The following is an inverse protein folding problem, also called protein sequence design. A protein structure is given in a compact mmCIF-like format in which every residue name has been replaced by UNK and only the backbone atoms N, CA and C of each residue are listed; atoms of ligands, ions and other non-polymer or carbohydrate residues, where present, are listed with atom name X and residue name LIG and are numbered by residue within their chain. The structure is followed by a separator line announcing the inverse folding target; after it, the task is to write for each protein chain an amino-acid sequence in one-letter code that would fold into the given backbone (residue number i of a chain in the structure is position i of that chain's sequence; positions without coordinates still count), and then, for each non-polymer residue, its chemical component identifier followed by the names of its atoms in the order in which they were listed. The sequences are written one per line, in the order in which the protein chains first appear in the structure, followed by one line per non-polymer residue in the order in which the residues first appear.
data_IF_093328710963
#
_entry.id   IF_093328710963
#
_cell.length_a   1.000
_cell.length_b   1.000
_cell.length_c   1.000
_cell.angle_alpha   90.00
_cell.angle_beta   90.00
_cell.angle_gamma   90.00
#
_symmetry.space_group_name_H-M   'P 1'
#
loop_
_entity.id
_entity.type
_entity.pdbx_description
1 polymer ?
#
# COMPACT_ATOMS: atom_id res chain seq x y z
N UNK A 1 11.56 16.37 1.37
CA UNK A 1 10.48 16.00 2.20
C UNK A 1 10.72 14.39 2.38
N UNK A 2 10.13 14.26 3.29
CA UNK A 2 10.27 13.28 4.37
C UNK A 2 9.50 12.61 3.61
N UNK A 3 10.12 11.39 3.52
CA UNK A 3 9.70 10.20 2.86
C UNK A 3 8.74 9.53 3.83
N UNK A 4 7.71 8.70 3.18
CA UNK A 4 6.29 8.24 4.22
C UNK A 4 7.38 6.44 4.43
N UNK A 5 8.26 6.83 5.35
CA UNK A 5 8.94 5.22 5.56
C UNK A 5 7.45 4.21 6.16
N UNK A 6 6.89 3.67 5.64
CA UNK A 6 6.55 2.04 6.22
C UNK A 6 6.37 1.96 7.54
N UNK A 7 5.62 2.35 8.58
CA UNK A 7 5.98 2.10 9.90
C UNK A 7 6.66 2.43 11.18
N UNK A 8 7.10 3.72 10.50
CA UNK A 8 8.20 4.81 11.43
C UNK A 8 7.19 5.52 12.24
N UNK A 9 6.30 5.39 12.14
CA UNK A 9 5.63 6.15 12.94
C UNK A 9 4.28 5.07 13.48
N UNK A 10 4.90 4.90 14.94
CA UNK A 10 3.70 3.72 14.92
C UNK A 10 2.90 3.91 15.87
N UNK A 11 2.87 5.58 16.22
CA UNK A 11 1.63 5.93 17.08
C UNK A 11 0.58 5.94 15.91
N UNK A 12 0.60 6.10 14.46
CA UNK A 12 0.19 5.50 13.40
C UNK A 12 -0.63 4.71 12.94
N UNK A 13 0.03 3.56 13.54
CA UNK A 13 -0.49 2.16 12.93
C UNK A 13 -0.99 1.28 14.23
N UNK A 14 -2.31 0.82 13.83
CA UNK A 14 -3.14 -0.32 14.84
C UNK A 14 -2.25 -1.49 13.77
N UNK A 15 -1.44 -2.39 15.17
CA UNK A 15 -0.95 -3.38 14.47
C UNK A 15 -1.76 -4.77 15.51
N UNK A 16 -2.52 -5.92 14.38
CA UNK A 16 -3.05 -6.88 14.90
C UNK A 16 -2.17 -8.03 14.09
N UNK A 17 -1.25 -9.07 15.13
CA UNK A 17 -0.72 -9.97 14.50
C UNK A 17 0.29 -9.46 13.67
N UNK A 18 0.12 -9.88 12.07
CA UNK A 18 1.35 -9.67 10.87
C UNK A 18 -0.06 -8.61 10.03
N UNK A 19 -0.57 -8.09 10.39
CA UNK A 19 -1.58 -6.82 9.77
C UNK A 19 -0.90 -5.67 10.95
N UNK A 20 -0.89 -4.81 9.63
CA UNK A 20 -0.56 -3.19 9.83
C UNK A 20 -1.69 -2.54 9.26
N UNK A 21 -2.77 -1.67 10.61
CA UNK A 21 -3.45 -0.80 9.60
C UNK A 21 -3.53 0.97 10.09
N UNK A 22 -4.44 1.90 9.08
CA UNK A 22 -3.84 3.00 10.24
C UNK A 22 -6.39 3.05 10.49
N UNK A 23 -6.11 3.51 11.48
CA UNK A 23 -7.28 3.77 11.67
C UNK A 23 -8.00 4.89 11.07
N UNK A 24 -9.09 4.90 10.27
CA UNK A 24 -9.47 6.17 9.51
C UNK A 24 -11.20 5.31 9.61
N UNK A 25 -12.01 6.88 9.02
CA UNK A 25 -13.51 6.25 8.81
C UNK A 25 -13.38 5.81 7.23
N UNK A 26 -12.12 5.82 6.61
CA UNK A 26 -12.20 5.64 5.01
C UNK A 26 -11.93 4.27 4.89
N UNK A 27 -12.19 3.28 3.96
CA UNK A 27 -11.94 2.13 3.39
C UNK A 27 -10.07 2.43 3.03
N UNK A 28 -9.78 1.05 3.05
CA UNK A 28 -8.42 0.66 3.15
C UNK A 28 -8.22 0.30 1.76
N UNK A 29 -7.92 1.13 0.46
CA UNK A 29 -8.17 1.12 -1.35
C UNK A 29 -6.45 0.47 -1.34
N UNK A 30 -5.67 0.27 -0.64
CA UNK A 30 -4.06 0.05 -0.67
C UNK A 30 -3.79 -1.24 0.33
N UNK A 31 -3.51 -2.47 -0.17
CA UNK A 31 -2.63 -3.36 0.52
C UNK A 31 -1.20 -3.06 0.23
N UNK A 32 -0.59 -2.98 1.21
CA UNK A 32 1.19 -3.40 0.48
C UNK A 32 1.87 -4.75 1.49
N UNK A 33 1.83 -5.64 0.99
CA UNK A 33 2.39 -7.03 1.39
C UNK A 33 3.99 -6.97 1.48
N UNK A 34 4.49 -6.94 2.21
CA UNK A 34 6.32 -6.86 2.68
C UNK A 34 6.38 -8.16 3.39
N UNK A 35 7.22 -9.57 2.67
CA UNK A 35 7.13 -10.35 3.36
C UNK A 35 5.94 -11.58 3.77
N UNK A 36 5.91 -11.59 5.65
CA UNK A 36 4.68 -11.57 5.92
C UNK A 36 3.81 -10.89 6.56
N UNK A 37 4.12 -9.62 6.76
CA UNK A 37 3.52 -7.99 7.01
C UNK A 37 2.68 -7.86 5.68
N UNK A 38 1.49 -7.24 6.47
CA UNK A 38 0.41 -6.91 5.51
C UNK A 38 -0.04 -5.45 6.18
N UNK A 39 -0.17 -3.99 5.37
CA UNK A 39 -0.07 -2.94 5.17
C UNK A 39 -1.24 -2.42 4.63
N UNK A 40 -2.66 -2.49 5.52
CA UNK A 40 -3.76 -1.94 4.95
C UNK A 40 -3.81 -0.10 5.07
N UNK A 41 -3.71 0.46 4.04
CA UNK A 41 -3.33 1.81 4.02
C UNK A 41 -4.42 2.56 2.78
N UNK A 42 -3.95 3.92 2.71
CA UNK A 42 -5.23 4.49 2.09
C UNK A 42 -4.34 5.01 0.67
N UNK A 43 -4.76 4.80 -0.76
CA UNK A 43 -4.40 4.67 -1.87
C UNK A 43 -3.89 6.27 -1.96
N UNK A 44 -4.77 7.22 -1.80
CA UNK A 44 -4.27 8.66 -2.30
C UNK A 44 -3.34 9.69 -1.27
N UNK A 45 -2.91 9.35 0.19
CA UNK A 45 -1.89 9.47 0.71
C UNK A 45 -0.43 8.96 0.24
N UNK A 46 -0.54 7.89 0.03
CA UNK A 46 0.26 7.12 -0.53
C UNK A 46 1.20 7.32 -1.96
N UNK A 47 0.38 7.80 -2.89
CA UNK A 47 0.65 7.43 -4.17
C UNK A 47 0.92 9.24 -4.50
N UNK A 48 0.51 10.14 -3.58
CA UNK A 48 0.72 11.63 -3.49
C UNK A 48 2.31 11.63 -2.89
N UNK A 49 2.83 10.78 -2.26
CA UNK A 49 4.01 10.88 -1.59
C UNK A 49 4.98 9.93 -1.93
N UNK A 50 4.63 8.61 -2.83
CA UNK A 50 5.63 7.44 -2.82
C UNK A 50 5.43 7.57 -4.90
N UNK A 51 6.63 8.09 -5.38
CA UNK A 51 6.70 7.98 -6.88
C UNK A 51 6.93 6.21 -7.48
N UNK A 52 7.52 5.48 -6.52
CA UNK A 52 7.66 4.21 -6.57
C UNK A 52 6.60 2.99 -6.68
N UNK A 53 5.27 3.50 -5.37
CA UNK A 53 4.17 3.12 -5.35
C UNK A 53 3.13 3.52 -6.76
N UNK A 54 3.51 4.50 -6.91
CA UNK A 54 2.62 5.04 -7.94
C UNK A 54 2.55 4.60 -9.62
N UNK A 55 4.13 4.38 -9.50
CA UNK A 55 4.50 3.88 -11.01
C UNK A 55 4.00 1.96 -10.51
N UNK A 56 4.28 1.39 -9.80
CA UNK A 56 3.97 0.06 -9.34
C UNK A 56 2.15 -0.23 -9.68
N UNK A 57 1.27 0.92 -9.06
CA UNK A 57 -0.05 0.57 -9.48
C UNK A 57 -0.25 1.15 -10.74
N UNK A 58 0.58 1.99 -11.50
CA UNK A 58 0.31 2.56 -12.94
C UNK A 58 0.53 0.99 -13.62
N UNK A 59 1.69 0.33 -13.54
CA UNK A 59 2.12 -0.64 -14.21
C UNK A 59 1.32 -1.85 -14.03
N UNK A 60 0.53 -2.13 -12.95
CA UNK A 60 -0.05 -3.25 -12.43
C UNK A 60 -1.46 -2.87 -13.42
N UNK A 61 -1.79 -1.77 -13.99
CA UNK A 61 -2.88 -1.20 -14.77
C UNK A 61 -3.07 -1.61 -16.10
N UNK A 62 -1.45 -1.60 -16.44
CA UNK A 62 -0.97 -1.39 -18.37
C UNK A 62 -0.68 -2.92 -18.16
N UNK A 63 -0.33 -4.30 -17.48
CA UNK A 63 -0.34 -5.17 -17.67
C UNK A 63 -1.46 -6.23 -18.04
N UNK A 64 -2.79 -5.27 -17.90
CA UNK A 64 -4.34 -6.05 -17.70
C UNK A 64 -4.64 -6.13 -19.41
N UNK A 65 -4.14 -5.10 -20.41
CA UNK A 65 -4.66 -5.22 -21.71
C UNK A 65 -4.22 -6.61 -22.56
N UNK A 66 -4.31 -7.69 -22.43
CA UNK A 66 -4.65 -8.70 -22.75
C UNK A 66 -4.98 -8.99 -21.58
N UNK A 67 -6.90 -9.15 -22.29
CA UNK A 67 -8.13 -10.19 -21.50
C UNK A 67 -8.56 -9.59 -20.14
N UNK A 68 -8.84 -7.87 -19.45
CA UNK A 68 -10.08 -8.65 -19.28
C UNK A 68 -10.21 -6.93 -18.84
N UNK A 69 -10.84 -6.25 -19.43
CA UNK A 69 -11.26 -5.00 -18.86
C UNK A 69 -12.18 -4.75 -17.64
N UNK A 70 -11.48 -4.78 -16.18
CA UNK A 70 -12.54 -4.29 -15.30
C UNK A 70 -12.50 -3.18 -15.05
N UNK A 71 -13.51 -2.01 -15.33
CA UNK A 71 -14.21 -1.00 -15.29
C UNK A 71 -13.33 -0.48 -13.68
N UNK A 72 -13.73 0.58 -14.15
CA UNK A 72 -13.48 1.38 -12.66
C UNK A 72 -14.33 1.30 -11.33
N UNK A 73 -14.63 0.29 -10.46
CA UNK A 73 -14.86 0.00 -9.65
C UNK A 73 -14.14 -0.52 -7.92
N UNK A 74 -14.11 0.47 -7.48
CA UNK A 74 -13.86 0.16 -6.20
C UNK A 74 -12.75 -0.83 -5.71
N UNK A 75 -11.63 -1.41 -6.59
CA UNK A 75 -10.68 -2.19 -6.43
C UNK A 75 -9.71 -2.05 -5.22
N UNK A 76 -9.40 -2.58 -4.30
CA UNK A 76 -8.36 -3.35 -2.97
C UNK A 76 -7.26 -3.52 -4.17
N UNK A 77 -6.16 -2.37 -3.98
CA UNK A 77 -5.15 -3.09 -4.91
C UNK A 77 -4.06 -3.12 -3.94
N UNK A 78 -3.54 -4.44 -4.35
CA UNK A 78 -2.53 -5.32 -3.55
C UNK A 78 -0.97 -5.62 -4.10
N UNK A 79 -0.29 -4.73 -3.39
CA UNK A 79 0.97 -4.48 -4.02
C UNK A 79 2.22 -5.83 -3.05
N UNK A 80 2.64 -6.46 -3.79
CA UNK A 80 3.62 -7.65 -3.00
C UNK A 80 5.17 -6.35 -3.21
N UNK A 81 5.83 -6.22 -2.35
CA UNK A 81 7.00 -5.87 -2.42
C UNK A 81 8.03 -6.74 -1.15
N UNK A 82 9.32 -7.26 -2.15
CA UNK A 82 10.55 -8.18 -1.73
C UNK A 82 11.27 -7.34 0.06
N UNK A 83 10.96 -5.70 -0.28
CA UNK A 83 12.00 -5.24 0.78
C UNK A 83 10.89 -3.86 0.55
N UNK A 84 11.02 -3.17 2.22
CA UNK A 84 10.29 -1.53 1.83
C UNK A 84 11.25 -0.98 2.73
N UNK A 85 11.59 0.25 2.16
CA UNK A 85 12.41 1.26 2.99
C UNK A 85 11.70 1.98 4.29
N UNK A 86 12.07 1.50 5.24
CA UNK A 86 11.75 2.06 6.41
C UNK A 86 10.92 0.79 7.45
N UNK A 87 11.07 -0.39 6.96
CA UNK A 87 10.80 -1.71 7.85
C UNK A 87 11.93 -1.70 8.95
N UNK A 88 12.07 -0.62 10.34
CA UNK A 88 12.50 -0.75 11.35
C UNK A 88 12.04 -1.42 12.03
N UNK A 89 12.69 -3.16 11.83
CA UNK A 89 12.18 -3.87 13.29
C UNK A 89 11.72 -3.19 14.50
N UNK A 90 10.18 -3.30 14.83
CA UNK A 90 10.21 -2.79 16.09
C UNK A 90 10.34 -3.72 17.29
#
# INVERSE_FOLDING_TARGET
MKFMELGFRPDTFHTVEAVRSVSSDLLNDLIIQVKSTKYLLHKFPMLSKCMRLKNLVSSQSLETETETETETSQEQVVIQLVDFPGETEA
#
